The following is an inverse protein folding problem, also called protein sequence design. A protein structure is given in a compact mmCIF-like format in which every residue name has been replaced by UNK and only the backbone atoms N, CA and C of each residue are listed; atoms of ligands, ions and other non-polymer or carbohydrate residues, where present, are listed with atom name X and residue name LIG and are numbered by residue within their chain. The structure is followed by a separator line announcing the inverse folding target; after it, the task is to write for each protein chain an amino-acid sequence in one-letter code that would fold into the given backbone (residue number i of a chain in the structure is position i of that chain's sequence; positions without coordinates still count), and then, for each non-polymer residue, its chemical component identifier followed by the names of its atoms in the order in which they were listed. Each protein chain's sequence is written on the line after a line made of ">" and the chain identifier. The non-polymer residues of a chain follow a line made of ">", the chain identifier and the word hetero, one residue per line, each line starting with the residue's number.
data_IF_770770612639
#
_entry.id   IF_770770612639
#
_cell.length_a   1.000
_cell.length_b   1.000
_cell.length_c   1.000
_cell.angle_alpha   90.00
_cell.angle_beta   90.00
_cell.angle_gamma   90.00
#
_symmetry.space_group_name_H-M   'P 1'
#
loop_
_entity.id
_entity.type
_entity.pdbx_description
1 polymer ?
#
# COMPACT_ATOMS: atom_id res chain seq x y z
N UNK A 1 -35.88 -40.83 -14.40
CA UNK A 1 -35.41 -40.78 -13.30
C UNK A 1 -33.88 -40.72 -13.75
N UNK A 2 -33.25 -39.64 -14.43
CA UNK A 2 -32.86 -38.09 -13.07
C UNK A 2 -30.98 -38.37 -12.86
N UNK A 3 -30.31 -38.98 -13.33
CA UNK A 3 -29.13 -37.48 -13.81
C UNK A 3 -28.61 -37.20 -12.06
N UNK A 4 -27.71 -38.37 -11.58
CA UNK A 4 -27.14 -37.46 -10.20
C UNK A 4 -25.59 -37.58 -10.36
N UNK A 5 -24.98 -37.61 -11.24
CA UNK A 5 -23.62 -38.09 -11.05
C UNK A 5 -22.45 -37.02 -12.20
N UNK A 6 -22.74 -36.18 -11.73
CA UNK A 6 -21.69 -35.10 -12.46
C UNK A 6 -21.37 -33.95 -11.90
N UNK A 7 -21.48 -34.35 -9.95
CA UNK A 7 -20.93 -32.78 -9.10
C UNK A 7 -19.64 -33.06 -8.72
N UNK A 8 -19.17 -34.06 -8.11
CA UNK A 8 -17.88 -34.22 -7.73
C UNK A 8 -16.56 -33.77 -8.11
N UNK A 9 -16.17 -33.13 -9.28
CA UNK A 9 -15.13 -33.67 -9.90
C UNK A 9 -14.13 -31.91 -10.06
N UNK A 10 -14.79 -31.11 -9.14
CA UNK A 10 -14.53 -29.53 -9.18
C UNK A 10 -13.78 -29.18 -7.65
N UNK A 11 -13.13 -30.38 -6.60
CA UNK A 11 -12.39 -29.79 -5.60
C UNK A 11 -11.18 -30.57 -5.71
N UNK A 12 -10.45 -29.82 -6.42
CA UNK A 12 -8.69 -30.37 -6.28
C UNK A 12 -8.05 -29.34 -7.08
N UNK A 13 -8.30 -27.66 -6.85
CA UNK A 13 -7.29 -26.51 -7.44
C UNK A 13 -7.23 -25.85 -5.62
N UNK A 14 -7.45 -26.58 -4.31
CA UNK A 14 -7.28 -25.48 -3.24
C UNK A 14 -5.73 -25.59 -3.01
N UNK A 15 -4.91 -27.07 -2.62
CA UNK A 15 -3.78 -26.93 -2.24
C UNK A 15 -2.71 -26.01 -2.64
N UNK A 16 -2.39 -25.29 -3.99
CA UNK A 16 -1.31 -24.43 -4.67
C UNK A 16 -1.65 -23.09 -3.91
N UNK A 17 -2.56 -21.99 -3.37
CA UNK A 17 -2.72 -21.24 -2.79
C UNK A 17 -1.87 -21.02 -1.81
N UNK A 18 -2.30 -22.33 -0.98
CA UNK A 18 -1.60 -22.01 0.46
C UNK A 18 0.08 -21.58 0.98
N UNK A 19 0.93 -22.49 -0.98
CA UNK A 19 2.02 -22.63 -0.03
C UNK A 19 2.99 -21.52 -0.27
N UNK A 20 2.25 -20.11 -0.79
CA UNK A 20 2.87 -18.84 -1.21
C UNK A 20 2.31 -17.68 0.15
N UNK A 21 1.80 -17.71 0.84
CA UNK A 21 1.33 -17.05 1.70
C UNK A 21 2.15 -17.19 3.17
N UNK A 22 2.84 -18.31 3.42
CA UNK A 22 3.58 -18.98 4.85
C UNK A 22 4.96 -17.52 4.79
N UNK A 23 5.56 -17.64 3.64
CA UNK A 23 7.04 -16.85 4.13
C UNK A 23 6.57 -15.43 4.48
N UNK A 24 6.09 -14.97 3.94
CA UNK A 24 5.70 -13.03 3.80
C UNK A 24 5.23 -13.32 4.87
N UNK A 25 3.96 -13.76 6.04
CA UNK A 25 3.71 -13.94 7.11
C UNK A 25 4.88 -13.86 8.14
N UNK A 26 5.96 -14.73 8.29
CA UNK A 26 6.62 -14.92 8.92
C UNK A 26 7.57 -14.14 9.46
N UNK A 27 8.45 -13.01 8.29
CA UNK A 27 9.14 -12.02 8.41
C UNK A 27 8.49 -10.90 9.00
N UNK A 28 6.95 -10.83 8.29
CA UNK A 28 5.96 -9.91 9.12
C UNK A 28 5.54 -10.00 10.50
N UNK A 29 6.04 -11.07 11.18
CA UNK A 29 6.17 -11.08 12.69
C UNK A 29 6.83 -10.78 13.24
N UNK A 30 7.97 -10.63 12.95
CA UNK A 30 9.18 -10.47 13.32
C UNK A 30 9.64 -8.66 13.84
N UNK A 31 9.06 -8.01 12.86
CA UNK A 31 9.35 -6.15 12.45
C UNK A 31 7.91 -6.31 13.64
N UNK A 32 6.48 -7.06 13.17
CA UNK A 32 5.81 -6.42 14.20
C UNK A 32 6.01 -6.53 15.73
N UNK A 33 6.36 -7.81 16.19
CA UNK A 33 7.06 -7.54 17.26
C UNK A 33 7.71 -6.79 17.89
N UNK A 34 8.91 -5.83 17.50
CA UNK A 34 9.32 -5.20 17.82
C UNK A 34 8.61 -3.55 17.67
N UNK A 35 7.78 -3.25 17.31
CA UNK A 35 6.99 -2.30 17.07
C UNK A 35 6.08 -2.57 17.84
N UNK A 36 5.63 -3.63 18.27
CA UNK A 36 4.31 -4.05 19.66
C UNK A 36 5.40 -3.79 20.59
N UNK A 37 6.81 -4.01 20.99
CA UNK A 37 7.44 -4.02 22.31
C UNK A 37 7.78 -2.84 22.49
N UNK A 38 7.79 -1.66 21.20
CA UNK A 38 7.97 -0.08 21.76
C UNK A 38 6.99 0.56 22.32
N UNK A 39 5.49 0.05 21.58
CA UNK A 39 4.29 0.62 22.24
C UNK A 39 4.16 0.15 23.58
N UNK A 40 4.83 -1.34 24.23
CA UNK A 40 4.58 -1.65 25.43
C UNK A 40 5.57 -1.14 26.20
N UNK A 41 6.89 -0.79 25.80
CA UNK A 41 7.41 0.48 26.36
C UNK A 41 6.78 1.21 26.70
N UNK A 42 6.34 1.97 25.88
CA UNK A 42 6.04 3.39 25.50
C UNK A 42 4.82 3.44 26.78
N UNK A 43 4.04 2.52 27.14
CA UNK A 43 2.83 3.06 27.36
C UNK A 43 3.18 2.42 29.06
N UNK A 44 4.68 1.58 29.31
CA UNK A 44 5.07 1.71 30.75
C UNK A 44 5.31 2.72 31.14
N UNK A 45 6.17 3.78 30.04
CA UNK A 45 6.73 4.77 30.41
C UNK A 45 5.51 6.19 31.03
N UNK A 46 4.35 5.70 30.22
CA UNK A 46 3.49 6.89 30.59
C UNK A 46 2.65 6.38 32.02
N UNK A 47 2.79 5.13 32.50
CA UNK A 47 2.60 4.97 33.51
C UNK A 47 3.11 5.04 34.57
N UNK A 48 4.37 5.02 34.27
CA UNK A 48 5.70 6.25 35.24
C UNK A 48 5.46 7.25 35.20
N UNK A 49 5.41 8.22 34.36
CA UNK A 49 5.39 9.36 34.34
C UNK A 49 3.98 10.22 34.79
N UNK A 50 3.00 9.01 34.55
CA UNK A 50 1.83 9.89 35.02
C UNK A 50 1.19 9.26 35.87
N UNK A 51 1.76 8.43 37.08
CA UNK A 51 0.98 7.59 37.95
C UNK A 51 0.12 8.33 39.05
N UNK A 52 0.03 9.86 39.02
CA UNK A 52 -1.33 9.76 40.00
C UNK A 52 -1.93 11.11 38.82
N UNK A 53 -1.88 10.82 37.87
CA UNK A 53 -2.29 11.38 36.93
C UNK A 53 -2.97 11.40 35.90
N UNK A 54 -4.57 10.45 35.88
CA UNK A 54 -5.17 9.93 35.31
C UNK A 54 -5.36 10.29 33.81
N UNK A 55 -5.83 11.65 33.93
CA UNK A 55 -6.03 12.76 32.57
C UNK A 55 -5.02 12.45 31.89
N UNK A 56 -3.51 12.60 32.00
CA UNK A 56 -2.45 12.26 31.43
C UNK A 56 -2.11 11.44 30.96
N UNK A 57 -2.41 10.40 31.40
CA UNK A 57 -2.49 8.93 31.61
C UNK A 57 -2.85 8.38 29.92
N UNK A 58 -4.29 8.62 30.36
CA UNK A 58 -5.38 8.47 29.15
C UNK A 58 -4.70 9.35 28.07
N UNK A 59 -4.01 10.51 27.98
CA UNK A 59 -3.57 10.94 26.66
C UNK A 59 -2.34 10.71 26.03
N UNK A 60 -1.95 10.22 27.25
CA UNK A 60 -0.72 8.90 26.07
C UNK A 60 -1.04 7.98 25.63
N UNK A 61 -1.78 6.95 25.49
CA UNK A 61 -2.07 5.79 24.67
C UNK A 61 -2.03 6.17 23.81
N UNK A 62 -2.84 7.32 23.11
CA UNK A 62 -2.83 7.82 21.71
C UNK A 62 -1.46 8.09 20.83
N UNK A 63 -0.82 8.62 21.54
CA UNK A 63 0.61 8.93 21.32
C UNK A 63 1.45 7.59 21.39
N UNK A 64 1.30 6.66 21.73
CA UNK A 64 1.88 5.29 21.64
C UNK A 64 1.60 4.54 20.81
N UNK A 65 0.01 4.51 20.74
CA UNK A 65 -0.69 3.90 19.25
C UNK A 65 -0.28 4.17 18.09
N UNK A 66 -0.13 5.87 17.85
CA UNK A 66 0.54 6.34 16.68
C UNK A 66 1.97 6.20 16.12
N UNK A 67 2.55 5.58 17.17
CA UNK A 67 3.52 5.47 17.54
C UNK A 67 4.16 4.02 17.00
N UNK A 68 3.19 3.15 17.56
CA UNK A 68 3.22 1.98 16.85
C UNK A 68 2.26 1.80 15.60
N UNK A 69 1.39 3.10 15.03
CA UNK A 69 0.99 2.54 13.78
C UNK A 69 2.13 3.09 12.40
N UNK A 70 2.57 4.16 12.86
CA UNK A 70 4.13 4.63 12.61
C UNK A 70 5.28 3.38 11.93
N UNK A 71 5.36 2.65 13.05
CA UNK A 71 6.53 1.86 12.89
C UNK A 71 5.77 0.55 12.08
N UNK A 72 4.61 0.21 11.86
CA UNK A 72 3.73 -0.77 11.36
C UNK A 72 3.69 -0.81 10.21
N UNK A 73 3.21 0.62 9.48
CA UNK A 73 3.05 1.07 8.29
C UNK A 73 4.83 1.38 7.72
N UNK A 74 5.55 1.80 8.45
CA UNK A 74 7.02 2.05 7.65
C UNK A 74 7.24 0.27 7.61
N UNK A 75 7.18 -0.58 8.13
CA UNK A 75 7.52 -2.39 7.73
C UNK A 75 6.57 -2.89 6.45
N UNK A 76 5.53 -2.17 6.74
CA UNK A 76 4.76 -2.59 5.19
C UNK A 76 5.59 -1.88 3.77
N UNK A 77 5.55 -0.68 4.25
CA UNK A 77 6.30 0.07 3.16
C UNK A 77 7.31 -0.61 2.26
N UNK A 78 8.31 -0.62 3.58
CA UNK A 78 9.72 -1.49 3.61
C UNK A 78 9.71 -2.47 2.28
N UNK A 79 8.55 -2.93 2.89
CA UNK A 79 8.15 -4.27 2.23
C UNK A 79 7.98 -3.88 0.53
N UNK A 80 6.88 -3.02 0.63
CA UNK A 80 6.41 -2.56 -0.93
C UNK A 80 7.51 -2.31 -1.90
N UNK A 81 8.03 -1.58 -1.75
CA UNK A 81 9.42 -0.78 -1.79
C UNK A 81 9.72 -2.17 -3.36
N UNK A 82 10.51 -2.83 -2.99
CA UNK A 82 10.69 -3.64 -4.84
C UNK A 82 9.59 -3.46 -5.69
N UNK A 83 8.07 -3.72 -4.67
CA UNK A 83 7.21 -3.55 -6.29
C UNK A 83 6.88 -2.33 -6.37
N UNK A 84 7.42 -1.37 -5.74
CA UNK A 84 7.05 0.25 -5.85
C UNK A 84 8.16 0.76 -7.18
N UNK A 85 9.45 -0.14 -6.99
CA UNK A 85 10.60 0.55 -7.41
C UNK A 85 9.82 -0.24 -8.80
N UNK A 86 9.55 -1.68 -9.01
CA UNK A 86 9.17 -1.80 -10.71
C UNK A 86 7.68 -1.95 -11.27
N UNK A 87 6.92 -0.83 -9.93
CA UNK A 87 5.62 -0.07 -11.04
C UNK A 87 6.27 1.27 -11.46
N UNK A 88 6.97 1.70 -10.68
CA UNK A 88 7.94 3.22 -10.85
C UNK A 88 8.77 2.87 -12.57
N UNK A 89 9.19 1.47 -12.62
CA UNK A 89 10.15 1.50 -13.23
C UNK A 89 8.93 1.26 -15.19
N UNK A 90 7.84 0.50 -14.93
CA UNK A 90 7.00 0.30 -15.97
C UNK A 90 6.10 1.42 -16.32
N UNK A 91 6.07 2.49 -15.15
CA UNK A 91 5.78 3.60 -15.42
C UNK A 91 6.87 4.42 -16.41
N UNK A 92 7.59 4.60 -16.10
CA UNK A 92 8.65 5.31 -16.75
C UNK A 92 8.77 4.85 -18.42
N UNK A 93 8.98 3.20 -18.31
CA UNK A 93 8.96 2.38 -19.79
C UNK A 93 7.77 3.14 -20.84
N UNK A 94 6.30 3.18 -20.14
CA UNK A 94 5.51 3.65 -20.87
C UNK A 94 5.25 5.04 -21.11
N UNK A 95 5.54 5.65 -20.45
CA UNK A 95 5.74 7.29 -20.64
C UNK A 95 6.79 7.76 -21.67
N UNK A 96 8.35 6.82 -21.79
CA UNK A 96 8.95 7.15 -22.32
C UNK A 96 8.71 6.56 -24.11
N UNK A 97 8.35 5.28 -24.23
CA UNK A 97 7.03 4.64 -25.43
C UNK A 97 6.60 6.08 -25.94
N UNK A 98 5.09 6.53 -24.93
CA UNK A 98 4.58 7.69 -25.38
C UNK A 98 4.90 8.89 -26.53
N UNK A 99 6.10 9.36 -25.15
CA UNK A 99 6.82 10.13 -26.23
C UNK A 99 7.76 10.31 -27.21
N UNK A 100 8.05 8.65 -27.08
CA UNK A 100 8.77 8.34 -28.68
C UNK A 100 7.76 8.39 -29.88
N UNK A 101 6.51 8.30 -29.38
CA UNK A 101 5.43 7.65 -30.29
C UNK A 101 4.65 8.59 -30.89
N UNK A 102 4.64 9.59 -29.71
CA UNK A 102 3.55 11.35 -30.05
C UNK A 102 4.66 12.50 -30.18
N UNK A 103 5.78 12.40 -29.30
CA UNK A 103 6.59 13.80 -28.93
C UNK A 103 7.35 14.38 -30.38
N UNK A 104 6.61 14.22 -31.20
CA UNK A 104 7.09 14.95 -32.63
C UNK A 104 7.06 16.09 -31.86
N UNK A 105 8.35 17.78 -32.08
CA UNK A 105 8.21 18.75 -31.63
C UNK A 105 7.29 19.42 -33.17
N UNK A 106 6.20 19.68 -33.05
CA UNK A 106 5.38 20.37 -33.99
C UNK A 106 3.72 20.42 -33.95
N UNK A 107 3.21 19.85 -33.07
CA UNK A 107 1.74 19.71 -32.85
C UNK A 107 1.10 19.92 -31.69
N UNK A 108 1.16 21.27 -30.99
CA UNK A 108 -0.04 21.71 -30.88
C UNK A 108 -0.58 22.61 -31.31
N UNK A 109 -1.14 22.49 -32.39
CA UNK A 109 -2.68 23.30 -32.85
C UNK A 109 -3.20 24.14 -32.34
N UNK A 110 -2.45 25.59 -31.78
CA UNK A 110 -3.13 26.72 -31.22
C UNK A 110 -4.62 26.61 -31.32
N UNK A 111 -5.76 26.76 -30.66
CA UNK A 111 -7.16 27.30 -31.25
C UNK A 111 -7.57 28.09 -31.51
N UNK A 112 -6.72 29.23 -31.73
CA UNK A 112 -7.12 30.73 -32.40
C UNK A 112 -7.04 30.88 -33.92
N UNK A 113 -8.17 30.23 -34.64
CA UNK A 113 -7.69 30.40 -35.89
C UNK A 113 -9.25 30.68 -36.45
N UNK A 114 -10.39 31.12 -35.80
CA UNK A 114 -11.54 31.36 -36.42
C UNK A 114 -12.32 32.92 -35.88
N UNK A 115 -11.20 34.26 -36.22
CA UNK A 115 -12.16 35.35 -36.30
C UNK A 115 -12.29 35.31 -37.68
N UNK A 116 -13.59 34.91 -38.05
CA UNK A 116 -13.66 35.13 -39.89
C UNK A 116 -14.34 36.88 -39.98
N UNK A 117 -13.79 37.88 -40.62
CA UNK A 117 -14.02 38.71 -40.99
C UNK A 117 -15.35 38.92 -41.19
N UNK A 118 -16.28 39.39 -40.96
CA UNK A 118 -17.23 40.09 -41.29
C UNK A 118 -17.44 41.40 -40.98
N UNK A 119 -16.81 41.54 -42.12
CA UNK A 119 -17.22 43.62 -42.45
C UNK A 119 -18.87 44.00 -42.94
N UNK A 120 -19.13 43.94 -42.16
CA UNK A 120 -20.23 44.89 -42.21
C UNK A 120 -19.93 46.44 -43.05
#
# INVERSE_FOLDING_TARGET
>A
MTAIHTWIRTLSIVPFILALGLASAQADSHSRAACAEQLDQCLKQCDIDYMQEPVHRAACVPVCSGKFAACDAGVAYERAKPWLEEQARKSKDFFEDLIRKYGQPGQTEDPEGKTKDNSI
#
